data_IF_387900685394
#
_entry.id   IF_387900685394
#
_cell.length_a   1.000
_cell.length_b   1.000
_cell.length_c   1.000
_cell.angle_alpha   90.00
_cell.angle_beta   90.00
_cell.angle_gamma   90.00
#
_symmetry.space_group_name_H-M   'P 1'
#
loop_
_entity.id
_entity.type
_entity.pdbx_description
1 polymer ?
#
# COMPACT_ATOMS: atom_id res chain seq x y z
N UNK A 1 1.87 14.20 14.73
CA UNK A 1 1.66 14.15 13.72
C UNK A 1 2.24 14.74 12.45
N UNK A 2 2.30 14.75 11.46
CA UNK A 2 2.54 14.70 10.20
C UNK A 2 1.73 15.53 9.45
N UNK A 3 1.96 16.62 8.89
CA UNK A 3 0.53 17.06 8.19
C UNK A 3 1.01 15.76 6.62
N UNK A 4 -0.26 15.51 6.15
CA UNK A 4 -0.79 14.97 4.83
C UNK A 4 0.02 15.68 3.50
N UNK A 5 0.14 16.59 3.41
CA UNK A 5 0.02 17.52 2.25
C UNK A 5 2.08 17.99 2.26
N UNK A 6 2.34 18.29 2.97
CA UNK A 6 3.90 19.10 3.05
C UNK A 6 4.36 18.23 3.84
N UNK A 7 3.84 17.61 4.60
CA UNK A 7 5.16 16.73 5.41
C UNK A 7 5.54 16.79 6.82
N UNK A 8 5.38 18.37 6.88
CA UNK A 8 5.95 19.16 7.83
C UNK A 8 5.56 18.33 9.04
N UNK A 9 6.12 18.63 10.45
CA UNK A 9 5.32 18.30 11.65
C UNK A 9 4.52 19.55 12.34
N UNK A 10 3.74 18.77 12.33
CA UNK A 10 2.55 19.73 13.08
C UNK A 10 2.15 19.57 14.62
N UNK A 11 2.02 20.46 15.72
CA UNK A 11 1.80 20.70 16.95
C UNK A 11 0.39 20.55 16.89
N UNK A 12 -0.28 20.01 17.96
CA UNK A 12 -1.57 19.60 18.55
C UNK A 12 -2.35 20.84 17.98
N UNK A 13 -3.30 20.57 17.91
CA UNK A 13 -4.28 22.41 17.84
C UNK A 13 -4.14 23.20 17.52
N UNK A 14 -3.06 22.85 16.28
CA UNK A 14 -2.26 23.95 15.79
C UNK A 14 -2.32 23.73 14.18
N UNK A 15 -2.63 25.18 13.74
CA UNK A 15 -2.66 24.94 11.36
C UNK A 15 -1.36 25.04 11.55
N UNK A 16 -1.06 23.90 10.41
CA UNK A 16 0.29 23.55 9.40
C UNK A 16 0.25 24.82 9.70
N UNK A 17 1.80 25.39 9.49
CA UNK A 17 2.20 26.74 8.83
C UNK A 17 2.65 27.22 7.52
N UNK A 18 2.90 25.83 6.54
CA UNK A 18 2.83 25.86 5.16
C UNK A 18 1.55 25.65 4.59
N UNK A 19 0.58 25.09 4.97
CA UNK A 19 -0.36 24.59 4.11
C UNK A 19 -1.61 24.81 4.63
N UNK A 20 -1.87 25.19 6.07
CA UNK A 20 -3.25 25.61 7.05
C UNK A 20 -4.24 24.73 7.22
N UNK A 21 -3.90 23.59 6.97
CA UNK A 21 -4.58 22.62 7.37
C UNK A 21 -4.43 22.02 8.60
N UNK A 22 -5.72 21.77 9.00
CA UNK A 22 -5.85 22.05 10.95
C UNK A 22 -5.52 20.69 11.26
N UNK A 23 -5.19 20.36 12.67
CA UNK A 23 -5.14 19.49 13.32
C UNK A 23 -6.58 18.32 13.16
N UNK A 24 -7.28 18.87 13.44
CA UNK A 24 -9.03 18.22 13.68
C UNK A 24 -9.09 17.60 11.72
N UNK A 25 -8.73 18.17 10.56
CA UNK A 25 -8.68 17.66 9.61
C UNK A 25 -7.70 16.44 9.15
N UNK A 26 -6.95 16.35 9.56
CA UNK A 26 -5.58 15.41 9.65
C UNK A 26 -6.34 14.29 10.41
N UNK A 27 -6.67 14.51 11.76
CA UNK A 27 -7.31 13.64 12.91
C UNK A 27 -8.74 12.75 12.04
N UNK A 28 -9.29 13.81 11.53
CA UNK A 28 -11.10 13.18 10.78
C UNK A 28 -10.83 12.64 9.28
N UNK A 29 -9.36 12.63 8.96
CA UNK A 29 -8.64 12.40 7.46
C UNK A 29 -9.31 10.68 7.44
N UNK A 30 -9.87 10.65 6.41
CA UNK A 30 -10.59 8.80 5.97
C UNK A 30 -9.78 8.64 5.06
N UNK A 31 -9.38 7.05 5.08
CA UNK A 31 -9.13 6.17 4.02
C UNK A 31 -10.48 5.84 3.14
N UNK A 32 -11.64 5.44 3.68
CA UNK A 32 -12.57 4.85 3.03
C UNK A 32 -13.12 5.92 2.08
N UNK A 33 -13.10 7.22 1.96
CA UNK A 33 -13.50 8.18 1.07
C UNK A 33 -11.97 8.22 0.06
N UNK A 34 -11.38 7.54 -0.02
CA UNK A 34 -10.44 7.43 -0.97
C UNK A 34 -10.42 6.75 -2.87
N UNK A 35 -11.32 5.48 -2.28
CA UNK A 35 -12.20 5.35 -3.29
C UNK A 35 -13.05 5.68 -4.17
N UNK A 36 -13.83 6.88 -3.91
CA UNK A 36 -14.90 7.32 -4.09
C UNK A 36 -13.80 8.63 -5.36
N UNK A 37 -12.99 9.26 -4.06
CA UNK A 37 -12.25 10.59 -4.62
C UNK A 37 -11.23 9.84 -6.46
N UNK A 38 -10.79 8.81 -6.24
CA UNK A 38 -10.19 8.14 -7.23
C UNK A 38 -11.15 7.84 -8.61
N UNK A 39 -12.37 7.79 -8.11
CA UNK A 39 -13.29 7.58 -9.19
C UNK A 39 -14.10 8.38 -10.06
N UNK A 40 -14.19 9.62 -8.91
CA UNK A 40 -14.45 11.08 -9.52
C UNK A 40 -12.82 11.95 -10.10
N UNK A 41 -11.95 11.49 -10.62
CA UNK A 41 -10.90 11.87 -10.84
C UNK A 41 -10.48 12.75 -10.61
N UNK A 42 -10.46 13.05 -8.73
CA UNK A 42 -10.16 13.92 -7.95
C UNK A 42 -9.07 13.01 -7.00
N UNK A 43 -8.06 12.50 -7.93
CA UNK A 43 -6.86 11.74 -7.14
C UNK A 43 -5.92 12.79 -6.62
N UNK A 44 -6.08 13.95 -7.29
CA UNK A 44 -4.92 15.13 -6.50
C UNK A 44 -4.89 15.01 -5.40
N UNK A 45 -6.06 14.91 -4.26
CA UNK A 45 -6.62 15.40 -3.38
C UNK A 45 -6.34 13.94 -2.27
N UNK A 46 -6.15 13.08 -2.79
CA UNK A 46 -5.55 11.94 -2.00
C UNK A 46 -4.06 12.09 -1.63
N UNK A 47 -3.99 12.21 0.05
CA UNK A 47 -2.75 11.97 0.43
C UNK A 47 -2.11 11.26 1.17
N UNK A 48 -0.32 11.42 1.59
CA UNK A 48 -0.16 9.73 2.32
C UNK A 48 -0.05 10.57 3.36
N UNK A 49 -0.16 9.91 4.28
CA UNK A 49 0.34 9.84 5.95
C UNK A 49 1.10 8.59 6.56
N UNK A 50 1.69 8.83 7.71
CA UNK A 50 2.52 7.78 8.20
C UNK A 50 1.59 7.75 9.47
N UNK A 51 0.28 8.27 9.91
CA UNK A 51 -0.38 8.28 11.24
C UNK A 51 -1.37 7.24 10.60
N UNK A 52 -1.69 6.20 10.71
CA UNK A 52 -2.72 5.49 10.73
C UNK A 52 -4.28 6.15 10.74
N UNK A 53 -4.81 6.53 9.76
CA UNK A 53 -6.45 7.09 10.42
C UNK A 53 -7.58 6.36 11.03
N UNK A 54 -8.50 6.46 12.15
CA UNK A 54 -9.36 6.10 12.55
C UNK A 54 -10.14 5.18 12.14
N UNK A 55 -10.20 5.14 10.69
CA UNK A 55 -11.11 4.47 10.27
C UNK A 55 -10.25 2.87 9.49
N UNK A 56 -9.38 2.92 10.07
CA UNK A 56 -8.36 1.68 9.27
C UNK A 56 -7.90 1.23 10.72
N UNK A 57 -7.96 -0.53 11.17
CA UNK A 57 -7.81 -1.11 12.25
C UNK A 57 -6.26 -1.51 12.26
N UNK A 58 -5.39 -0.48 12.74
CA UNK A 58 -3.79 -1.15 13.02
C UNK A 58 -3.17 -2.70 12.90
N UNK A 59 -4.24 -3.53 13.74
CA UNK A 59 -4.03 -5.13 14.04
C UNK A 59 -4.11 -5.54 12.97
N UNK A 60 -5.53 -5.28 12.03
CA UNK A 60 -5.72 -6.09 10.78
C UNK A 60 -5.05 -5.37 9.93
N UNK A 61 -4.26 -4.63 9.68
CA UNK A 61 -3.33 -4.42 9.09
C UNK A 61 -1.99 -4.69 9.13
N UNK A 62 -1.77 -4.88 10.20
CA UNK A 62 -0.02 -5.72 10.43
C UNK A 62 -0.29 -7.37 10.27
N UNK A 63 -1.70 -7.83 11.19
CA UNK A 63 -2.24 -9.11 10.24
C UNK A 63 -2.17 -9.49 8.85
N UNK A 64 -2.79 -9.05 8.49
CA UNK A 64 -3.15 -8.71 6.72
C UNK A 64 -1.49 -8.94 6.20
N UNK A 65 -0.86 -7.70 6.66
CA UNK A 65 0.68 -7.62 6.36
C UNK A 65 1.71 -9.01 6.89
N UNK A 66 1.35 -9.64 7.70
CA UNK A 66 2.49 -10.60 8.50
C UNK A 66 1.84 -12.20 7.46
N UNK A 67 0.47 -12.01 7.46
CA UNK A 67 0.24 -13.90 6.55
C UNK A 67 -0.11 -13.07 4.74
N UNK A 68 -0.24 -12.14 4.34
CA UNK A 68 -1.08 -12.12 3.25
C UNK A 68 -0.42 -11.12 2.30
N UNK A 69 0.45 -10.52 3.12
CA UNK A 69 1.43 -9.57 2.55
C UNK A 69 2.12 -9.40 1.20
N UNK A 70 2.69 -10.74 0.94
CA UNK A 70 3.27 -10.94 -0.30
C UNK A 70 2.23 -11.14 -1.48
N UNK A 71 1.26 -11.42 -1.14
CA UNK A 71 0.18 -11.25 -1.89
C UNK A 71 -0.40 -9.96 -2.89
N UNK A 72 -0.14 -8.72 -1.38
CA UNK A 72 -0.64 -7.23 -1.84
C UNK A 72 -1.42 -7.21 -0.88
N UNK A 73 -2.49 -8.25 0.06
CA UNK A 73 -4.02 -7.90 0.74
C UNK A 73 -3.44 -6.97 1.33
N UNK A 74 -2.30 -6.54 2.25
CA UNK A 74 -2.11 -5.66 2.72
C UNK A 74 -2.17 -3.95 2.19
N UNK A 75 -1.35 -4.11 0.99
CA UNK A 75 -2.10 -2.63 0.08
C UNK A 75 -3.52 -2.77 -0.29
N UNK A 76 -4.33 -3.31 -0.80
CA UNK A 76 -5.91 -3.64 -0.44
C UNK A 76 -6.64 -2.53 0.25
N UNK A 77 -6.27 -2.97 1.41
CA UNK A 77 -6.75 -3.20 2.59
C UNK A 77 -6.71 -1.60 2.51
N UNK A 78 -5.25 -0.95 2.55
CA UNK A 78 -5.42 -0.08 2.47
C UNK A 78 -5.40 1.51 1.25
N UNK A 79 -6.26 0.47 0.40
CA UNK A 79 -6.53 1.32 -1.08
C UNK A 79 -5.28 1.59 -1.79
N UNK A 80 -3.97 0.77 -1.56
CA UNK A 80 -2.90 0.69 -2.78
C UNK A 80 -2.64 0.12 -3.65
N UNK A 81 -4.02 0.09 -4.60
CA UNK A 81 -4.25 -0.81 -6.01
C UNK A 81 -2.89 -1.23 -6.19
N UNK A 82 -1.88 0.15 -7.10
CA UNK A 82 -0.98 0.10 -7.99
C UNK A 82 0.17 -1.13 -7.26
N UNK A 83 0.49 -1.20 -6.32
CA UNK A 83 1.50 -1.61 -5.24
C UNK A 83 0.49 -3.26 -5.31
N UNK A 84 -1.12 -3.26 -4.73
CA UNK A 84 -0.95 -4.41 -4.74
C UNK A 84 -1.60 -5.40 -5.55
N UNK A 85 -1.98 -5.05 -7.01
CA UNK A 85 -1.76 -5.30 -8.09
C UNK A 85 -0.05 -6.20 -8.37
N UNK A 86 0.88 -5.55 -8.43
CA UNK A 86 2.25 -5.78 -8.75
C UNK A 86 2.49 -7.13 -7.69
N UNK A 87 2.31 -7.15 -6.56
CA UNK A 87 2.22 -8.18 -6.10
C UNK A 87 1.28 -9.23 -6.19
N UNK A 88 0.43 -9.15 -6.73
CA UNK A 88 -0.91 -9.82 -6.47
C UNK A 88 -0.21 -10.54 -8.08
N UNK A 89 -0.53 -9.94 -9.32
CA UNK A 89 0.38 -10.32 -10.69
C UNK A 89 1.51 -11.50 -10.23
N UNK A 90 2.64 -10.87 -9.58
CA UNK A 90 4.40 -11.12 -9.48
C UNK A 90 4.20 -12.49 -8.86
N UNK A 91 3.24 -12.66 -7.95
CA UNK A 91 2.60 -14.04 -6.95
C UNK A 91 2.03 -15.08 -8.14
N UNK A 92 0.95 -14.58 -8.74
CA UNK A 92 0.57 -15.38 -9.43
C UNK A 92 1.03 -16.20 -10.50
N UNK A 93 2.01 -15.18 -11.12
CA UNK A 93 2.33 -15.77 -12.25
C UNK A 93 3.95 -16.60 -11.76
N UNK A 94 4.48 -16.43 -10.57
CA UNK A 94 5.31 -17.18 -10.48
C UNK A 94 4.80 -18.43 -9.97
N UNK A 95 3.54 -18.35 -9.15
CA UNK A 95 2.89 -20.13 -8.67
C UNK A 95 2.35 -20.44 -10.14
N UNK A 96 1.71 -20.19 -11.21
CA UNK A 96 1.78 -20.46 -12.41
C UNK A 96 2.87 -21.18 -13.26
N UNK A 97 3.86 -20.69 -12.97
CA UNK A 97 5.20 -20.99 -13.92
C UNK A 97 5.96 -22.00 -12.84
N UNK A 98 6.08 -22.00 -11.87
CA UNK A 98 6.86 -23.39 -10.96
C UNK A 98 5.74 -24.28 -11.26
N UNK A 99 4.44 -24.28 -11.08
CA UNK A 99 3.32 -25.62 -11.59
C UNK A 99 4.01 -25.74 -13.08
N UNK A 100 4.07 -25.14 -13.90
CA UNK A 100 4.39 -25.39 -14.96
C UNK A 100 5.88 -26.58 -15.36
N UNK A 101 6.75 -25.61 -14.65
CA UNK A 101 8.02 -26.45 -14.41
C UNK A 101 8.33 -27.55 -13.73
N UNK A 102 6.95 -28.09 -13.08
CA UNK A 102 7.05 -28.99 -12.34
C UNK A 102 6.23 -30.21 -13.11
N UNK A 103 5.15 -30.10 -14.21
CA UNK A 103 4.71 -30.57 -14.20
C UNK A 103 4.80 -31.00 -15.83
N UNK A 104 5.64 -30.03 -16.76
CA UNK A 104 5.74 -30.43 -17.88
C UNK A 104 7.58 -30.27 -17.64
N UNK A 105 8.26 -31.32 -17.77
CA UNK A 105 10.24 -30.76 -17.51
C UNK A 105 10.61 -30.48 -18.94
N UNK A 106 9.80 -30.76 -20.23
CA UNK A 106 10.72 -30.66 -21.13
C UNK A 106 10.87 -28.98 -21.34
N UNK A 107 9.98 -28.12 -20.82
CA UNK A 107 9.64 -26.73 -20.91
C UNK A 107 11.17 -26.25 -20.32
N UNK A 108 11.57 -26.89 -19.49
CA UNK A 108 13.16 -26.17 -18.82
C UNK A 108 14.19 -26.36 -20.20
N UNK A 109 13.96 -26.97 -20.64
CA UNK A 109 15.15 -27.21 -22.26
C UNK A 109 14.44 -26.39 -23.27
N UNK A 110 13.54 -25.34 -23.16
CA UNK A 110 13.07 -24.28 -24.16
C UNK A 110 13.73 -23.14 -23.61
N UNK A 111 14.50 -22.51 -24.11
CA UNK A 111 15.70 -20.90 -24.04
C UNK A 111 14.64 -20.03 -23.41
N UNK A 112 13.58 -19.48 -24.03
CA UNK A 112 12.46 -18.45 -23.78
C UNK A 112 12.05 -18.94 -22.86
N UNK A 113 11.00 -20.46 -21.98
CA UNK A 113 10.66 -20.67 -21.01
C UNK A 113 11.59 -20.54 -20.08
N UNK A 114 12.93 -20.76 -20.47
CA UNK A 114 13.45 -20.27 -18.95
C UNK A 114 14.09 -19.09 -18.63
N UNK A 115 14.49 -18.33 -20.13
CA UNK A 115 14.51 -16.51 -19.56
C UNK A 115 13.24 -15.98 -18.78
N UNK A 116 11.67 -16.19 -19.29
CA UNK A 116 11.03 -16.04 -18.87
C UNK A 116 10.79 -16.36 -17.28
N UNK A 117 10.69 -16.96 -16.72
CA UNK A 117 10.78 -18.00 -15.79
C UNK A 117 12.17 -17.08 -14.50
N UNK A 118 13.27 -17.23 -15.35
CA UNK A 118 14.44 -16.15 -14.07
C UNK A 118 13.49 -14.74 -13.78
N UNK A 119 13.44 -14.04 -15.05
CA UNK A 119 12.42 -12.87 -14.94
C UNK A 119 11.44 -12.63 -13.78
N UNK A 120 10.06 -13.66 -13.87
CA UNK A 120 9.37 -13.43 -13.04
C UNK A 120 9.90 -13.84 -11.93
N UNK A 121 11.02 -15.03 -11.48
CA UNK A 121 11.21 -15.33 -10.01
C UNK A 121 12.33 -14.33 -9.52
N UNK A 122 13.01 -13.48 -10.30
CA UNK A 122 14.02 -12.18 -10.03
C UNK A 122 12.37 -10.90 -9.27
N UNK A 123 11.21 -10.70 -10.09
CA UNK A 123 10.11 -10.01 -9.98
C UNK A 123 9.42 -10.68 -8.63
N UNK A 124 9.51 -11.65 -8.39
CA UNK A 124 9.06 -12.10 -7.43
C UNK A 124 9.92 -12.11 -6.18
N UNK A 125 11.34 -12.22 -5.84
CA UNK A 125 12.23 -11.71 -5.00
C UNK A 125 11.98 -10.51 -4.78
N UNK A 126 12.09 -9.92 -6.06
CA UNK A 126 11.83 -8.26 -5.25
C UNK A 126 10.82 -7.88 -4.59
N UNK A 127 9.51 -8.50 -4.56
CA UNK A 127 8.38 -8.30 -4.31
C UNK A 127 8.73 -8.93 -2.91
N UNK A 128 9.05 -10.32 -2.42
CA UNK A 128 9.09 -10.27 -1.19
C UNK A 128 10.53 -9.74 -0.16
N UNK A 129 11.57 -8.73 -1.08
CA UNK A 129 12.03 -8.17 -0.58
C UNK A 129 11.23 -6.71 0.21
N UNK A 130 10.27 -6.04 -0.41
CA UNK A 130 9.10 -5.33 -0.41
C UNK A 130 7.93 -5.74 0.62
N UNK A 131 7.70 -6.10 0.33
CA UNK A 131 7.04 -7.44 1.77
C UNK A 131 7.73 -7.39 2.78
N UNK A 132 8.90 -7.66 3.15
CA UNK A 132 9.87 -7.36 4.54
C UNK A 132 9.99 -6.14 4.98
N UNK A 133 9.93 -5.24 4.20
CA UNK A 133 9.60 -3.39 4.20
C UNK A 133 8.61 -3.17 4.47
N UNK A 134 7.50 -3.68 4.08
CA UNK A 134 6.01 -3.18 4.35
C UNK A 134 6.10 -3.92 5.71
N UNK A 135 6.50 -5.05 6.61
CA UNK A 135 6.46 -5.29 7.99
C UNK A 135 7.27 -4.81 8.72
N UNK A 136 8.12 -3.90 8.72
CA UNK A 136 8.89 -3.02 8.93
C UNK A 136 8.61 -1.60 9.18
N UNK A 137 8.31 -1.44 8.30
CA UNK A 137 6.94 0.08 8.03
C UNK A 137 5.73 0.10 8.83
N UNK A 138 5.96 -1.27 9.10
CA UNK A 138 3.99 -1.03 9.93
C UNK A 138 4.30 -1.43 11.22
N UNK A 139 5.24 -2.10 11.53
CA UNK A 139 5.73 -2.22 13.24
C UNK A 139 6.57 -0.69 13.51
N UNK A 140 7.29 -0.22 12.59
CA UNK A 140 7.91 1.05 13.49
C UNK A 140 7.16 1.91 12.76
N UNK A 141 5.39 1.79 12.67
CA UNK A 141 4.38 3.13 12.22
C UNK A 141 4.83 3.95 11.31
N UNK A 142 5.78 3.66 9.94
CA UNK A 142 6.23 4.65 9.01
C UNK A 142 5.78 4.07 8.05
N UNK A 143 4.56 3.05 7.94
CA UNK A 143 3.68 2.73 6.86
C UNK A 143 2.72 3.82 6.12
N UNK A 144 3.08 4.07 5.76
CA UNK A 144 2.27 4.92 4.53
C UNK A 144 0.81 4.76 3.67
N UNK A 145 -0.56 5.45 4.43
CA UNK A 145 -1.26 4.90 3.82
C UNK A 145 -2.45 6.42 3.15
N UNK A 146 -2.74 6.01 2.54
CA UNK A 146 -3.67 7.03 1.36
C UNK A 146 -4.63 7.25 2.50
N UNK A 147 -4.98 8.96 2.47
CA UNK A 147 -6.08 9.51 3.19
C UNK A 147 -6.66 10.61 2.28
N UNK A 148 -7.89 11.26 2.74
CA UNK A 148 -8.41 12.48 2.41
C UNK A 148 -8.76 12.84 3.41
N UNK A 149 -8.92 14.26 3.50
CA UNK A 149 -8.80 15.10 4.62
C UNK A 149 -10.00 15.37 4.88
N UNK A 150 -10.48 15.42 5.63
CA UNK A 150 -11.98 16.10 6.46
C UNK A 150 -12.20 17.60 5.52
N UNK A 151 -13.59 18.05 5.06
CA UNK A 151 -13.82 19.07 5.13
C UNK A 151 -13.44 20.40 6.14
N UNK A 152 -13.61 21.55 5.82
CA UNK A 152 -13.84 22.57 6.96
C UNK A 152 -15.25 22.40 7.38
N UNK A 153 -15.47 21.81 8.44
CA UNK A 153 -16.69 21.67 9.07
C UNK A 153 -17.20 20.38 9.49
N UNK A 154 -17.07 19.32 8.82
CA UNK A 154 -16.98 17.63 8.78
C UNK A 154 -16.87 17.44 10.56
N UNK A 155 -17.28 17.89 12.14
CA UNK A 155 -17.30 17.64 12.81
C UNK A 155 -17.94 15.62 12.72
N UNK A 156 -17.47 14.83 13.46
CA UNK A 156 -17.74 13.56 13.63
C UNK A 156 -18.79 13.46 15.11
#
# INVERSE_FOLDING_TARGET
>A
MRCPICGAKMVQGQLCKYCGVTDEQVNNASNKKVSQYRKNDMSDLVYFTTDVPSDVNKIALLMYTIFLGFIGVNHYYVKRNIRGTFSLISTVIAIILLILKLSIPTLNSVLVFRIFYEITFTCFAINILLWICDILNVIFRRFKVPVVLAEKGDKK
#
